data_IF_803354131516
#
_entry.id   IF_803354131516
#
_cell.length_a   1.000
_cell.length_b   1.000
_cell.length_c   1.000
_cell.angle_alpha   90.00
_cell.angle_beta   90.00
_cell.angle_gamma   90.00
#
_symmetry.space_group_name_H-M   'P 1'
#
loop_
_entity.id
_entity.type
_entity.pdbx_description
1 polymer ?
#
# COMPACT_ATOMS: atom_id res chain seq x y z
N UNK A 1 -10.12 6.99 -8.97
CA UNK A 1 -9.43 6.69 -9.56
C UNK A 1 -8.66 6.26 -9.59
N UNK A 2 -9.35 5.91 -9.47
CA UNK A 2 -8.44 5.49 -10.22
C UNK A 2 -7.81 4.89 -10.11
N UNK A 3 -8.51 4.85 -9.76
CA UNK A 3 -7.41 4.82 -10.02
C UNK A 3 -6.94 4.89 -10.35
N UNK A 4 -7.64 4.80 -10.02
CA UNK A 4 -6.53 4.48 -10.86
C UNK A 4 -6.33 4.41 -10.80
N UNK A 5 -6.85 4.89 -10.48
CA UNK A 5 -5.98 4.17 -11.34
C UNK A 5 -6.15 4.06 -11.73
N UNK A 6 -6.46 4.12 -11.15
CA UNK A 6 -5.67 4.04 -12.06
C UNK A 6 -5.58 4.28 -12.37
N UNK A 7 -6.41 4.39 -12.53
CA UNK A 7 -5.46 4.08 -13.10
C UNK A 7 -5.14 4.54 -14.05
N UNK A 8 -5.58 4.32 -13.65
CA UNK A 8 -5.00 4.43 -14.24
C UNK A 8 -5.26 4.19 -14.65
N UNK A 9 -5.46 4.35 -14.32
CA UNK A 9 -4.83 4.23 -15.59
C UNK A 9 -5.70 3.80 -15.85
N UNK A 10 -5.99 3.92 -16.04
CA UNK A 10 -5.96 4.14 -16.83
C UNK A 10 -6.47 3.24 -17.64
N UNK A 11 -6.78 3.40 -17.25
CA UNK A 11 -7.22 3.15 -18.45
C UNK A 11 -7.46 2.77 -19.11
N UNK A 12 -8.02 2.22 -19.08
CA UNK A 12 -8.19 1.85 -20.00
C UNK A 12 -8.61 1.19 -20.29
N UNK A 13 -8.34 0.98 -19.93
CA UNK A 13 -8.98 0.30 -20.71
C UNK A 13 -8.70 -1.10 -21.22
N UNK A 14 -8.80 -0.88 -21.41
CA UNK A 14 -9.16 -1.83 -21.80
C UNK A 14 -8.39 -2.40 -21.89
N UNK A 15 -8.54 -3.00 -21.67
CA UNK A 15 -7.91 -4.04 -21.20
C UNK A 15 -7.07 -4.48 -21.27
N UNK A 16 -6.77 -4.74 -20.86
CA UNK A 16 -6.07 -4.84 -21.54
C UNK A 16 -5.21 -5.00 -20.11
N UNK A 17 -5.76 -5.16 -19.21
CA UNK A 17 -5.14 -5.23 -18.51
C UNK A 17 -4.79 -6.16 -18.32
N UNK A 18 -5.02 -6.77 -18.50
CA UNK A 18 -4.44 -8.01 -18.72
C UNK A 18 -3.67 -7.51 -18.48
N UNK A 19 -3.19 -7.37 -18.92
CA UNK A 19 -1.80 -7.49 -19.13
C UNK A 19 -1.18 -8.03 -18.36
N UNK A 20 -1.27 -7.63 -17.10
CA UNK A 20 -0.46 -8.13 -16.19
C UNK A 20 -1.27 -9.28 -15.53
N UNK A 21 -2.62 -9.55 -15.71
CA UNK A 21 -3.12 -10.47 -15.02
C UNK A 21 -2.71 -10.84 -13.49
N UNK A 22 -2.08 -10.07 -13.17
CA UNK A 22 -1.79 -10.30 -11.60
C UNK A 22 -2.66 -10.08 -11.07
N UNK A 23 -3.80 -10.02 -11.05
CA UNK A 23 -5.18 -9.28 -10.07
C UNK A 23 -5.59 -10.68 -9.38
N UNK A 24 -6.09 -10.99 -8.05
CA UNK A 24 -6.27 -12.26 -7.32
C UNK A 24 -7.58 -11.57 -7.45
N UNK A 25 -8.12 -13.02 -6.12
CA UNK A 25 -9.54 -12.86 -6.08
C UNK A 25 -9.80 -11.61 -5.11
N UNK A 26 -8.89 -11.04 -4.40
CA UNK A 26 -9.10 -9.52 -3.95
C UNK A 26 -8.71 -8.60 -4.68
N UNK A 27 -8.56 -8.22 -5.36
CA UNK A 27 -8.61 -7.40 -6.84
C UNK A 27 -7.21 -6.46 -6.20
N UNK A 28 -6.13 -6.98 -5.91
CA UNK A 28 -4.86 -6.19 -5.60
C UNK A 28 -4.04 -6.83 -6.31
N UNK A 29 -3.74 -5.92 -7.32
CA UNK A 29 -2.14 -5.97 -8.61
C UNK A 29 -1.56 -5.05 -7.95
N UNK A 30 -0.43 -5.89 -7.62
CA UNK A 30 1.41 -5.25 -7.30
C UNK A 30 1.55 -4.86 -8.58
N UNK A 31 2.38 -3.58 -8.54
CA UNK A 31 3.32 -2.93 -9.47
C UNK A 31 4.76 -2.34 -8.44
N UNK A 32 5.72 -3.10 -8.80
CA UNK A 32 7.16 -2.62 -8.13
C UNK A 32 7.58 -2.90 -7.07
N UNK A 33 7.81 -1.86 -5.62
CA UNK A 33 8.02 -2.88 -4.72
C UNK A 33 7.02 -2.61 -3.72
N UNK A 34 6.75 -3.33 -2.62
CA UNK A 34 5.77 -3.53 -1.86
C UNK A 34 6.17 -2.64 -0.05
N UNK A 35 5.20 -1.79 0.06
CA UNK A 35 5.67 -1.12 1.67
C UNK A 35 5.04 -1.22 2.52
N UNK A 36 5.29 -1.76 3.87
CA UNK A 36 4.20 -1.73 4.60
C UNK A 36 4.73 -1.24 5.85
N UNK A 37 3.61 -0.87 6.54
CA UNK A 37 3.89 0.03 7.81
C UNK A 37 2.74 -0.38 9.02
N UNK A 38 3.20 -1.22 9.80
CA UNK A 38 1.99 -1.24 10.77
C UNK A 38 2.02 -0.84 12.01
N UNK A 39 0.98 -0.33 12.14
CA UNK A 39 0.89 0.49 13.65
C UNK A 39 -0.09 -0.18 14.50
N UNK A 40 -0.49 0.45 15.95
CA UNK A 40 -1.01 -0.40 17.06
C UNK A 40 -2.31 1.44 16.71
N UNK A 41 -3.16 1.12 16.50
CA UNK A 41 -4.66 2.11 16.24
C UNK A 41 -4.07 2.37 14.87
N UNK A 42 -6.04 2.68 14.70
CA UNK A 42 -6.22 3.11 13.51
C UNK A 42 -5.46 4.79 13.27
N UNK A 43 -5.58 5.84 14.21
CA UNK A 43 -5.00 7.26 14.23
C UNK A 43 -3.53 7.02 13.55
N UNK A 44 -2.41 6.75 14.30
CA UNK A 44 -1.29 6.38 13.96
C UNK A 44 -1.53 5.64 12.05
N UNK A 45 -1.98 4.86 11.90
CA UNK A 45 -2.17 4.22 10.90
C UNK A 45 -2.21 5.31 9.73
N UNK A 46 -3.43 5.95 10.08
CA UNK A 46 -3.60 7.16 8.74
C UNK A 46 -2.41 8.25 9.06
N UNK A 47 -2.25 8.59 9.79
CA UNK A 47 -1.03 9.41 9.52
C UNK A 47 0.38 8.46 8.94
N UNK A 48 0.42 7.44 8.84
CA UNK A 48 1.81 6.90 8.26
C UNK A 48 0.81 7.09 6.85
N UNK A 49 0.08 6.62 6.22
CA UNK A 49 -0.72 6.75 4.99
C UNK A 49 -0.55 7.92 4.51
N UNK A 50 -0.60 8.79 5.42
CA UNK A 50 -0.84 10.44 4.52
C UNK A 50 1.11 11.00 4.58
N UNK A 51 1.46 10.68 5.64
CA UNK A 51 2.78 10.91 5.39
C UNK A 51 3.51 10.21 4.30
N UNK A 52 3.51 9.31 3.99
CA UNK A 52 3.77 8.19 2.99
C UNK A 52 3.57 8.89 1.50
N UNK A 53 2.34 8.95 1.12
CA UNK A 53 2.11 9.45 -0.24
C UNK A 53 2.16 10.99 0.09
N UNK A 54 2.54 11.64 0.64
CA UNK A 54 3.10 13.06 0.82
C UNK A 54 4.65 12.67 0.44
N UNK A 55 5.43 12.40 0.86
CA UNK A 55 6.92 12.10 1.07
C UNK A 55 7.42 11.27 -0.44
N UNK A 56 6.45 10.26 -1.16
CA UNK A 56 7.35 10.14 -2.60
C UNK A 56 5.84 9.71 -3.42
N UNK A 57 6.75 9.30 -4.45
CA UNK A 57 5.55 9.02 -5.47
C UNK A 57 5.15 7.84 -5.63
N UNK A 58 4.18 7.28 -4.25
CA UNK A 58 3.73 5.64 -4.61
C UNK A 58 2.21 6.02 -4.24
N UNK A 59 1.78 4.36 -4.25
CA UNK A 59 0.30 4.55 -4.44
C UNK A 59 -0.04 3.53 -2.96
N UNK A 60 -1.02 3.96 -2.43
CA UNK A 60 -1.76 3.18 -1.35
C UNK A 60 -2.88 1.59 -1.81
N UNK A 61 -2.39 0.94 -1.20
CA UNK A 61 -2.85 -0.51 -2.72
C UNK A 61 -4.12 -1.54 -1.45
N UNK A 62 -3.52 -1.34 0.04
CA UNK A 62 -4.40 -1.94 0.72
C UNK A 62 -4.03 -1.18 2.27
N UNK A 63 -5.40 -1.69 2.94
CA UNK A 63 -5.28 -1.09 4.90
C UNK A 63 -5.76 -2.67 5.04
N UNK A 64 -5.19 -3.58 5.94
CA UNK A 64 -5.72 -4.43 6.72
C UNK A 64 -5.89 -4.42 8.13
N UNK A 65 -6.92 -4.72 8.37
CA UNK A 65 -7.33 -5.01 10.23
C UNK A 65 -7.36 -6.15 10.41
N UNK A 66 -6.58 -6.50 11.54
CA UNK A 66 -6.45 -7.92 11.57
C UNK A 66 -7.20 -8.53 13.17
N UNK A 67 -7.41 -7.51 13.74
CA UNK A 67 -7.45 -7.37 15.00
C UNK A 67 -6.46 -7.31 15.99
N UNK A 68 -7.26 -6.92 17.43
CA UNK A 68 -6.11 -6.08 18.46
C UNK A 68 -6.05 -4.66 18.13
N UNK A 69 -6.29 -4.08 17.28
CA UNK A 69 -6.07 -2.62 17.20
C UNK A 69 -5.02 -2.58 16.48
N UNK A 70 -4.22 -3.47 15.57
CA UNK A 70 -3.56 -3.72 14.62
C UNK A 70 -3.84 -2.84 13.45
N UNK A 71 -3.63 -1.88 12.66
CA UNK A 71 -3.91 -1.38 11.23
C UNK A 71 -2.20 -1.68 10.56
N UNK A 72 -2.22 -1.78 9.47
CA UNK A 72 -1.11 -2.06 8.00
C UNK A 72 -1.36 -1.43 7.06
N UNK A 73 -0.39 -0.38 7.20
CA UNK A 73 -1.07 0.11 5.28
C UNK A 73 -0.15 -0.26 4.52
N UNK A 74 -0.26 -0.74 3.42
CA UNK A 74 0.30 -0.92 2.12
C UNK A 74 0.58 0.13 1.23
N UNK A 75 1.57 0.14 0.82
CA UNK A 75 2.06 1.17 -0.66
C UNK A 75 2.99 0.27 -1.56
N UNK A 76 3.02 0.83 -2.95
CA UNK A 76 3.59 0.10 -3.73
C UNK A 76 4.01 1.94 -4.66
N UNK A 77 5.15 1.13 -5.55
CA UNK A 77 5.95 2.17 -6.24
C UNK A 77 7.33 1.63 -6.65
N UNK A 78 7.79 2.52 -6.96
CA UNK A 78 9.67 2.00 -7.23
C UNK A 78 10.05 2.17 -5.96
N UNK A 79 11.53 1.33 -5.84
CA UNK A 79 11.94 0.94 -4.32
C UNK A 79 12.27 2.09 -3.56
N UNK A 80 13.12 3.09 -4.78
CA UNK A 80 13.56 4.52 -3.97
C UNK A 80 12.39 5.33 -3.13
N UNK A 81 11.11 4.95 -4.26
CA UNK A 81 10.32 6.25 -3.69
C UNK A 81 9.24 5.20 -2.62
N UNK A 82 9.49 3.88 -2.16
CA UNK A 82 8.79 3.14 -1.22
C UNK A 82 9.75 3.45 -0.06
N UNK A 83 11.01 3.04 -0.27
CA UNK A 83 11.98 3.51 1.21
C UNK A 83 11.51 4.82 1.67
N UNK A 84 11.78 5.49 0.79
CA UNK A 84 11.84 6.55 1.15
C UNK A 84 10.35 7.27 1.91
N UNK A 85 8.85 6.52 1.16
CA UNK A 85 7.77 6.95 2.00
C UNK A 85 7.44 5.71 3.02
N UNK A 86 8.37 4.75 3.76
CA UNK A 86 8.04 4.08 4.44
C UNK A 86 8.83 4.54 5.82
N UNK A 87 9.95 5.36 5.59
CA UNK A 87 10.94 6.36 6.62
C UNK A 87 10.13 7.06 7.00
N UNK A 88 9.31 8.19 6.16
CA UNK A 88 8.61 9.33 6.63
C UNK A 88 7.07 8.56 7.19
N UNK A 89 6.73 7.76 6.78
CA UNK A 89 5.41 7.14 7.38
C UNK A 89 5.60 6.80 8.78
N UNK A 90 6.28 5.61 9.11
CA UNK A 90 7.05 5.69 10.61
C UNK A 90 7.65 6.69 11.36
N UNK A 91 8.50 7.58 10.61
CA UNK A 91 8.87 9.12 11.58
C UNK A 91 7.57 9.56 11.89
N UNK A 92 6.09 9.75 11.12
CA UNK A 92 5.51 10.58 11.24
C UNK A 92 4.18 9.72 12.57
N UNK A 93 3.90 8.74 12.17
CA UNK A 93 2.89 7.66 12.78
C UNK A 93 3.62 7.69 14.47
N UNK A 94 4.82 7.59 14.42
CA UNK A 94 5.30 7.40 15.94
C UNK A 94 5.31 8.74 16.94
N UNK A 95 4.67 9.90 15.97
CA UNK A 95 3.98 10.97 16.87
C UNK A 95 3.14 10.91 17.35
N UNK A 96 1.97 10.00 16.78
CA UNK A 96 0.41 9.70 17.05
C UNK A 96 0.30 8.36 17.56
N UNK A 97 0.78 7.66 17.67
CA UNK A 97 1.02 6.37 18.46
C UNK A 97 1.88 5.22 18.04
N UNK A 98 1.55 4.28 18.40
CA UNK A 98 2.67 3.03 18.14
C UNK A 98 3.30 2.66 16.71
N UNK A 99 4.35 2.43 16.60
CA UNK A 99 4.20 1.91 15.06
C UNK A 99 5.42 0.17 15.41
N UNK A 100 4.49 -0.50 14.94
CA UNK A 100 4.43 -1.72 15.44
C UNK A 100 5.49 -2.53 14.45
N UNK A 101 5.65 -2.90 13.42
CA UNK A 101 6.67 -2.87 12.08
C UNK A 101 6.43 -2.16 10.99
N UNK A 102 7.92 -1.81 10.19
CA UNK A 102 7.56 -1.64 8.82
C UNK A 102 8.35 -1.97 7.92
N UNK A 103 8.13 -2.52 7.09
CA UNK A 103 9.53 -3.52 6.04
C UNK A 103 8.93 -2.90 4.31
N UNK A 104 10.24 -3.34 3.85
CA UNK A 104 10.10 -3.27 2.27
C UNK A 104 10.72 -4.36 1.47
N UNK A 105 9.57 -4.61 0.47
CA UNK A 105 9.79 -6.15 -0.10
C UNK A 105 10.31 -5.38 -1.61
N UNK A 106 11.33 -5.57 -2.01
CA UNK A 106 11.90 -4.49 -3.56
C UNK A 106 11.33 -5.26 -4.83
N UNK A 107 11.41 -6.37 -4.79
CA UNK A 107 10.80 -7.25 -5.53
C UNK A 107 9.64 -8.12 -5.56
N UNK A 108 8.18 -7.79 -4.93
CA UNK A 108 7.47 -9.26 -4.11
C UNK A 108 7.15 -10.21 -5.49
N UNK A 109 6.93 -11.32 -4.76
CA UNK A 109 6.37 -12.13 -5.67
C UNK A 109 4.99 -11.80 -6.23
N UNK A 110 4.68 -12.26 -7.47
CA UNK A 110 3.26 -12.66 -8.26
C UNK A 110 2.43 -13.04 -7.23
N UNK A 111 2.71 -13.78 -6.23
CA UNK A 111 1.57 -14.73 -5.56
C UNK A 111 1.51 -13.73 -3.98
N UNK A 112 2.37 -12.74 -3.43
CA UNK A 112 1.96 -11.79 -2.32
C UNK A 112 0.78 -10.84 -2.58
N UNK A 113 0.39 -10.81 -3.74
CA UNK A 113 -1.27 -10.36 -4.02
C UNK A 113 -2.23 -10.92 -3.10
N UNK A 114 -1.89 -12.17 -3.43
CA UNK A 114 -2.99 -13.32 -2.95
C UNK A 114 -3.59 -12.91 -1.32
N UNK A 115 -2.28 -12.56 -0.87
CA UNK A 115 -2.56 -12.64 0.95
C UNK A 115 -2.62 -11.55 0.92
N UNK A 116 -3.43 -10.19 0.48
CA UNK A 116 -3.64 -9.25 0.49
C UNK A 116 -5.28 -9.01 0.19
N UNK A 117 -6.01 -7.67 0.78
CA UNK A 117 -7.25 -7.59 1.03
C UNK A 117 -7.28 -6.28 0.64
N UNK A 118 -8.18 -6.19 -0.24
CA UNK A 118 -8.64 -4.58 -0.62
C UNK A 118 -9.53 -4.46 0.24
N UNK A 119 -8.80 -3.36 0.67
CA UNK A 119 -10.11 -2.52 1.81
C UNK A 119 -10.74 -1.72 1.42
N UNK A 120 -10.25 -0.54 0.65
CA UNK A 120 -11.07 0.51 -0.27
C UNK A 120 -12.22 0.38 -0.67
N UNK A 121 -13.42 1.17 -0.26
CA UNK A 121 -14.46 0.91 -0.98
C UNK A 121 -14.70 2.11 -2.10
N UNK A 122 -15.27 2.11 -3.28
CA UNK A 122 -15.34 2.81 -3.73
C UNK A 122 -16.77 3.26 -4.08
#
# INVERSE_FOLDING_TARGET
>A
MERTAVKTGTTTGTGTATENGNANANGVVLHGALGLVETLGLAAGVEAADAMVKAANVTIVARQQVGGGLVAILIEGDVGAVKAAVDAGVASASRVGKVVSSHVIPRPHDDVASVLKRKFVR
#
